data_IF_689651308065
#
_entry.id   IF_689651308065
#
_cell.length_a   1.000
_cell.length_b   1.000
_cell.length_c   1.000
_cell.angle_alpha   90.00
_cell.angle_beta   90.00
_cell.angle_gamma   90.00
#
_symmetry.space_group_name_H-M   'P 1'
#
loop_
_entity.id
_entity.type
_entity.pdbx_description
1 polymer ?
#
# COMPACT_ATOMS: atom_id res chain seq x y z
N UNK A 1 8.73 26.75 -14.96
CA UNK A 1 8.49 26.78 -13.59
C UNK A 1 7.11 27.20 -12.94
N UNK A 2 6.27 26.70 -12.17
CA UNK A 2 6.77 25.30 -11.13
C UNK A 2 5.95 25.20 -10.20
N UNK A 3 4.01 24.84 -9.92
CA UNK A 3 4.08 24.52 -8.39
C UNK A 3 3.18 23.27 -8.81
N UNK A 4 3.64 22.81 -8.09
CA UNK A 4 3.35 21.55 -7.03
C UNK A 4 1.88 20.80 -7.46
N UNK A 5 1.89 19.78 -8.48
CA UNK A 5 0.33 18.79 -8.12
C UNK A 5 0.29 19.09 -6.86
N UNK A 6 -0.67 19.10 -5.77
CA UNK A 6 -1.16 18.32 -4.61
C UNK A 6 -2.00 17.29 -4.44
N UNK A 7 -0.83 16.25 -4.19
CA UNK A 7 -1.18 14.57 -4.29
C UNK A 7 -1.90 14.63 -3.00
N UNK A 8 -3.21 13.91 -3.26
CA UNK A 8 -4.21 13.38 -2.41
C UNK A 8 -3.75 13.20 -1.17
N UNK A 9 -4.29 13.89 0.27
CA UNK A 9 -3.70 13.83 1.40
C UNK A 9 -5.22 13.18 2.33
N UNK A 10 -4.92 11.43 2.31
CA UNK A 10 -5.02 10.94 2.98
C UNK A 10 -5.43 11.96 4.53
N UNK A 11 -7.38 11.94 4.70
CA UNK A 11 -7.47 13.27 5.78
C UNK A 11 -7.37 12.16 7.13
N UNK A 12 -6.72 12.61 7.93
CA UNK A 12 -6.63 12.32 9.50
C UNK A 12 -5.19 12.38 9.47
N UNK A 13 -4.17 12.26 8.89
CA UNK A 13 -2.41 11.56 9.23
C UNK A 13 -1.59 13.57 9.36
N UNK A 14 -1.11 13.17 10.40
CA UNK A 14 -0.23 14.52 10.43
C UNK A 14 0.96 14.21 9.90
N UNK A 15 2.15 15.17 9.24
CA UNK A 15 2.53 15.22 8.59
C UNK A 15 4.21 14.07 8.65
N UNK A 16 4.06 13.67 10.17
CA UNK A 16 5.31 12.87 10.58
C UNK A 16 4.55 11.62 10.14
N UNK A 17 3.67 11.24 10.66
CA UNK A 17 2.71 9.94 10.48
C UNK A 17 2.80 9.63 9.18
N UNK A 18 2.26 10.32 8.05
CA UNK A 18 2.35 10.16 6.84
C UNK A 18 4.10 9.93 6.34
N UNK A 19 4.93 10.51 7.19
CA UNK A 19 6.42 10.27 6.20
C UNK A 19 6.53 9.10 6.76
N UNK A 20 6.16 8.53 8.28
CA UNK A 20 6.41 7.65 8.70
C UNK A 20 5.76 6.21 8.30
N UNK A 21 4.43 6.31 7.52
CA UNK A 21 3.82 5.55 6.75
C UNK A 21 4.68 5.20 5.31
N UNK A 22 4.86 5.71 4.97
CA UNK A 22 5.63 6.49 3.36
C UNK A 22 6.98 5.51 3.74
N UNK A 23 7.80 5.87 4.55
CA UNK A 23 8.82 5.20 5.24
C UNK A 23 9.04 3.91 5.48
N UNK A 24 8.30 3.43 5.87
CA UNK A 24 7.54 1.58 6.18
C UNK A 24 7.22 1.06 4.62
N UNK A 25 6.46 1.94 3.82
CA UNK A 25 5.77 1.17 2.73
C UNK A 25 7.33 1.20 1.74
N UNK A 26 8.06 2.08 1.59
CA UNK A 26 9.26 1.89 0.80
C UNK A 26 9.93 0.83 1.12
N UNK A 27 10.63 0.73 2.49
CA UNK A 27 11.25 -0.47 3.20
C UNK A 27 10.45 -1.57 2.61
N UNK A 28 9.33 -1.93 2.89
CA UNK A 28 8.83 -2.99 2.75
C UNK A 28 8.77 -3.70 1.12
N UNK A 29 8.19 -2.26 0.35
CA UNK A 29 8.17 -2.58 -0.81
C UNK A 29 10.04 -3.07 -1.50
N UNK A 30 11.07 -2.71 -1.17
CA UNK A 30 12.48 -2.84 -1.16
C UNK A 30 13.13 -4.20 -0.57
N UNK A 31 12.34 -4.49 0.50
CA UNK A 31 13.04 -5.44 1.09
C UNK A 31 12.56 -6.86 2.06
N UNK A 32 10.99 -6.33 1.89
CA UNK A 32 9.55 -7.66 1.91
C UNK A 32 9.67 -7.95 3.12
N UNK A 33 10.48 -7.41 4.03
CA UNK A 33 10.22 -6.84 5.40
C UNK A 33 10.11 -5.96 6.23
N UNK A 34 9.58 -5.68 7.56
CA UNK A 34 9.40 -4.40 7.86
C UNK A 34 10.55 -3.85 8.55
N UNK A 35 10.75 -2.28 8.64
CA UNK A 35 12.12 -1.84 9.18
C UNK A 35 12.03 -2.17 10.66
N UNK A 36 13.57 -1.89 11.06
CA UNK A 36 13.90 -2.17 12.61
C UNK A 36 12.99 -0.82 12.71
N UNK A 37 13.58 -0.68 14.28
CA UNK A 37 12.96 0.59 14.80
C UNK A 37 14.26 1.97 14.92
N UNK A 38 15.41 1.07 14.22
CA UNK A 38 16.46 1.88 13.96
C UNK A 38 16.71 2.28 12.71
N UNK A 39 15.78 1.49 11.91
CA UNK A 39 16.01 2.05 10.41
C UNK A 39 14.79 2.88 9.86
N UNK A 40 14.16 2.92 10.75
CA UNK A 40 13.24 3.77 10.41
C UNK A 40 13.18 5.31 11.51
N UNK A 41 13.96 4.64 12.64
CA UNK A 41 14.61 6.48 13.02
C UNK A 41 15.50 6.91 11.88
N UNK A 42 16.37 6.07 11.62
CA UNK A 42 17.03 6.81 10.18
C UNK A 42 16.38 7.76 9.23
N UNK A 43 15.63 6.52 9.13
CA UNK A 43 14.84 7.16 7.36
C UNK A 43 14.08 8.45 7.78
N UNK A 44 13.66 8.65 9.13
CA UNK A 44 12.65 9.76 9.65
C UNK A 44 13.65 10.89 10.51
N UNK A 45 14.77 10.82 10.41
CA UNK A 45 16.04 11.37 10.80
C UNK A 45 15.39 12.42 13.00
N UNK A 46 15.11 11.02 13.75
CA UNK A 46 14.50 10.97 14.91
C UNK A 46 15.23 10.10 15.95
N UNK A 47 14.73 9.72 16.70
CA UNK A 47 15.69 8.72 17.54
C UNK A 47 14.43 7.48 17.60
N UNK A 48 15.15 6.72 17.95
CA UNK A 48 14.23 4.87 18.02
C UNK A 48 13.30 5.47 18.57
N UNK A 49 12.96 5.86 20.01
CA UNK A 49 11.81 5.79 20.43
C UNK A 49 10.43 6.76 19.73
N UNK A 50 11.15 7.80 19.48
CA UNK A 50 9.66 8.33 18.76
C UNK A 50 9.28 7.58 17.27
N UNK A 51 10.62 6.98 16.26
CA UNK A 51 9.77 6.25 15.30
C UNK A 51 9.30 4.91 15.79
N UNK A 52 9.10 5.00 16.92
CA UNK A 52 8.59 3.34 17.34
C UNK A 52 7.12 4.22 18.08
N UNK A 53 6.99 4.98 18.31
CA UNK A 53 5.53 5.77 18.96
C UNK A 53 4.74 6.55 17.54
N UNK A 54 5.53 6.78 16.71
CA UNK A 54 4.89 7.19 15.35
C UNK A 54 4.34 5.37 14.76
N UNK A 55 5.34 4.50 14.67
CA UNK A 55 4.49 3.22 14.27
C UNK A 55 3.80 2.75 14.72
N UNK A 56 3.77 3.01 15.92
CA UNK A 56 2.38 2.46 16.98
C UNK A 56 1.28 3.12 16.64
N UNK A 57 1.47 4.39 16.77
CA UNK A 57 -0.11 5.39 16.38
C UNK A 57 0.00 4.94 15.03
N UNK A 58 0.22 4.78 13.89
CA UNK A 58 -0.26 4.42 12.65
C UNK A 58 -0.77 2.71 12.84
N UNK A 59 -0.68 1.96 14.01
CA UNK A 59 -1.00 0.75 14.16
C UNK A 59 -2.67 0.98 14.71
N UNK A 60 -2.60 1.86 15.64
CA UNK A 60 -3.93 2.39 16.22
C UNK A 60 -4.83 3.38 16.06
N UNK A 61 -4.29 3.93 14.70
CA UNK A 61 -5.28 4.01 14.03
C UNK A 61 -5.61 3.30 12.21
N UNK A 62 -5.33 1.83 12.78
CA UNK A 62 -5.35 1.08 11.90
C UNK A 62 -4.60 1.34 10.12
N UNK A 63 -3.47 1.84 10.08
CA UNK A 63 -2.42 2.06 9.12
C UNK A 63 -1.52 1.26 8.72
N UNK A 64 -1.39 0.44 9.91
CA UNK A 64 -1.08 -0.83 10.08
C UNK A 64 -1.08 -1.54 10.77
N UNK A 65 -1.27 -2.87 10.50
CA UNK A 65 -1.65 -4.33 11.47
C UNK A 65 -0.32 -5.01 11.92
N UNK A 66 -0.88 -4.94 13.86
CA UNK A 66 0.13 -6.03 14.37
C UNK A 66 0.23 -7.30 14.44
N UNK A 67 0.40 -7.98 13.22
CA UNK A 67 -0.13 -9.76 13.24
C UNK A 67 1.54 -10.01 14.27
N UNK A 68 1.30 -10.78 15.25
CA UNK A 68 2.10 -11.26 16.36
C UNK A 68 2.94 -12.87 15.72
N UNK A 69 3.63 -12.74 15.14
CA UNK A 69 4.36 -13.90 15.16
C UNK A 69 5.80 -13.55 14.67
N UNK A 70 6.54 -13.96 15.94
CA UNK A 70 8.26 -13.88 16.08
C UNK A 70 8.92 -12.20 15.96
N UNK A 71 7.74 -11.52 16.27
CA UNK A 71 8.28 -10.13 16.42
C UNK A 71 8.45 -9.50 15.25
N UNK A 72 7.72 -9.13 14.45
CA UNK A 72 7.80 -8.09 13.12
C UNK A 72 6.45 -8.18 13.01
N UNK A 73 6.07 -6.62 13.08
CA UNK A 73 4.86 -6.31 12.40
C UNK A 73 4.77 -6.51 10.70
N UNK A 74 3.74 -7.32 10.53
CA UNK A 74 3.09 -7.98 9.47
C UNK A 74 1.65 -6.96 9.49
N UNK A 75 1.78 -6.28 8.88
CA UNK A 75 0.51 -6.09 7.74
C UNK A 75 0.71 -4.25 7.52
N UNK A 76 0.79 -3.89 6.60
CA UNK A 76 -0.10 -2.45 6.46
C UNK A 76 -1.88 -2.86 6.69
N UNK A 77 -2.54 -1.37 7.31
CA UNK A 77 -3.75 -0.78 6.75
C UNK A 77 -3.23 0.18 6.26
N UNK A 78 -4.96 0.73 6.03
CA UNK A 78 -5.65 0.52 5.88
C UNK A 78 -6.53 0.31 3.79
N UNK A 79 -5.25 0.74 3.29
CA UNK A 79 -5.01 0.17 1.87
C UNK A 79 -4.31 -1.32 1.36
N UNK A 80 -3.52 -1.83 2.23
CA UNK A 80 -2.75 -2.47 2.07
C UNK A 80 -3.61 -4.16 2.40
N UNK A 81 -4.23 -4.68 1.00
CA UNK A 81 -4.81 -5.99 1.33
C UNK A 81 -4.39 -7.19 1.58
N UNK A 82 -4.05 -7.70 2.80
CA UNK A 82 -3.80 -9.09 2.97
C UNK A 82 -5.24 -10.43 2.41
N UNK A 83 -4.41 -10.46 1.07
CA UNK A 83 -5.09 -11.78 0.29
C UNK A 83 -4.45 -12.70 1.20
N UNK A 84 -5.22 -13.29 1.71
CA UNK A 84 -5.17 -15.22 1.67
C UNK A 84 -5.61 -16.36 0.51
N UNK A 85 -4.54 -16.82 0.10
CA UNK A 85 -4.34 -17.58 -1.18
C UNK A 85 -4.77 -18.79 -0.08
N UNK A 86 -5.65 -19.81 -0.57
CA UNK A 86 -5.88 -20.81 -0.04
C UNK A 86 -4.73 -21.84 -0.12
N UNK A 87 -4.35 -22.63 1.03
CA UNK A 87 -3.26 -23.95 0.54
C UNK A 87 -2.97 -24.50 -0.62
N UNK A 88 -4.18 -24.98 -1.42
CA UNK A 88 -4.26 -25.83 -2.84
C UNK A 88 -3.55 -24.64 -3.67
N UNK A 89 -4.02 -23.19 -3.96
CA UNK A 89 -3.63 -22.23 -4.90
C UNK A 89 -2.20 -21.77 -4.81
N UNK A 90 -2.06 -21.96 -3.73
CA UNK A 90 -0.53 -21.71 -3.38
C UNK A 90 0.93 -22.42 -3.54
N UNK A 91 0.29 -24.16 -3.47
CA UNK A 91 1.00 -24.93 -4.28
C UNK A 91 0.69 -24.91 -5.61
N UNK A 92 -0.46 -24.50 -6.50
CA UNK A 92 -0.33 -24.99 -7.86
C UNK A 92 1.01 -23.42 -8.23
N UNK A 93 0.65 -22.45 -7.46
CA UNK A 93 1.09 -20.87 -8.18
C UNK A 93 2.64 -21.51 -7.92
N UNK A 94 3.61 -22.01 -6.51
CA UNK A 94 4.53 -22.50 -6.32
C UNK A 94 5.03 -24.01 -7.35
N UNK A 95 4.26 -24.74 -8.30
CA UNK A 95 4.28 -25.31 -9.02
C UNK A 95 5.02 -25.04 -10.41
N UNK A 96 4.08 -23.73 -10.65
CA UNK A 96 4.48 -22.94 -12.27
C UNK A 96 5.34 -22.52 -12.28
N UNK A 97 5.55 -21.46 -11.07
CA UNK A 97 7.33 -20.50 -10.92
C UNK A 97 8.03 -21.75 -10.73
N UNK A 98 8.37 -22.77 -10.10
CA UNK A 98 9.34 -23.90 -9.90
C UNK A 98 9.50 -24.51 -11.75
N UNK A 99 8.65 -24.60 -12.49
CA UNK A 99 8.37 -24.83 -13.57
C UNK A 99 8.97 -24.09 -15.06
N UNK A 100 8.88 -22.69 -14.97
CA UNK A 100 9.18 -21.49 -15.77
C UNK A 100 10.26 -20.94 -15.36
N UNK A 101 10.40 -21.70 -13.75
CA UNK A 101 12.08 -20.59 -13.75
C UNK A 101 12.13 -19.15 -12.87
N UNK A 102 10.03 -18.69 -12.59
CA UNK A 102 10.09 -17.93 -12.08
C UNK A 102 9.90 -17.78 -10.80
N UNK A 103 9.82 -16.05 -10.70
CA UNK A 103 9.52 -15.43 -9.23
C UNK A 103 8.20 -15.47 -8.61
N UNK A 104 7.88 -16.05 -7.70
CA UNK A 104 6.35 -15.76 -7.26
C UNK A 104 5.84 -14.26 -6.93
N UNK A 105 6.47 -13.75 -6.48
CA UNK A 105 6.21 -12.53 -6.68
C UNK A 105 6.30 -11.61 -8.06
N UNK A 106 7.03 -11.87 -9.19
CA UNK A 106 7.26 -11.32 -10.30
C UNK A 106 5.90 -11.78 -10.34
N UNK A 107 5.30 -13.01 -10.97
CA UNK A 107 4.33 -13.44 -11.81
C UNK A 107 2.93 -13.57 -10.78
N UNK A 108 2.65 -13.31 -9.38
CA UNK A 108 1.22 -12.01 -8.77
C UNK A 108 1.55 -10.73 -9.16
N UNK A 109 2.97 -10.36 -9.46
CA UNK A 109 2.71 -8.76 -9.82
C UNK A 109 2.20 -8.24 -11.02
N UNK A 110 2.68 -9.21 -12.02
CA UNK A 110 2.55 -8.97 -13.89
C UNK A 110 1.02 -9.64 -13.46
N UNK A 111 0.34 -10.68 -12.80
CA UNK A 111 -1.18 -11.22 -13.11
C UNK A 111 -2.15 -9.76 -12.51
N UNK A 112 -1.75 -9.24 -11.57
CA UNK A 112 -2.56 -7.85 -11.01
C UNK A 112 -2.21 -7.17 -12.19
N UNK A 113 -1.44 -6.67 -12.43
CA UNK A 113 -1.24 -5.61 -13.56
C UNK A 113 -1.85 -5.65 -14.72
N UNK A 114 -1.76 -7.08 -15.43
CA UNK A 114 -2.78 -7.32 -16.23
C UNK A 114 -4.12 -7.66 -16.33
N UNK A 115 -4.82 -8.08 -15.13
CA UNK A 115 -5.93 -7.90 -14.57
C UNK A 115 -6.49 -6.49 -14.23
N UNK A 116 -5.69 -5.47 -13.96
CA UNK A 116 -6.15 -4.30 -13.88
C UNK A 116 -5.79 -3.51 -15.10
N UNK A 117 -5.44 -3.70 -16.04
CA UNK A 117 -5.37 -3.33 -17.50
C UNK A 117 -6.49 -3.31 -17.98
N UNK A 118 -6.80 -4.53 -18.18
CA UNK A 118 -8.21 -5.81 -18.81
C UNK A 118 -9.28 -4.38 -18.02
N UNK A 119 -9.50 -4.03 -16.80
CA UNK A 119 -10.21 -2.90 -16.13
C UNK A 119 -10.78 -2.03 -16.32
N UNK A 120 -9.33 -1.39 -16.79
CA UNK A 120 -8.99 0.31 -17.05
C UNK A 120 -9.93 -0.18 -18.22
N UNK A 121 -9.82 -0.84 -19.28
CA UNK A 121 -10.59 -0.63 -20.61
C UNK A 121 -12.24 -0.28 -20.80
N UNK A 122 -12.68 -0.47 -19.96
CA UNK A 122 -14.50 -0.30 -19.77
C UNK A 122 -14.52 0.76 -19.47
N UNK A 123 -14.15 2.20 -19.92
CA UNK A 123 -14.76 3.66 -19.79
C UNK A 123 -15.55 3.73 -20.83
N UNK A 124 -16.39 3.39 -21.09
CA UNK A 124 -17.85 3.93 -21.98
C UNK A 124 -17.97 5.26 -21.74
N UNK A 125 -18.08 5.98 -22.67
CA UNK A 125 -18.71 7.45 -22.61
C UNK A 125 -19.85 7.76 -22.06
N UNK A 126 -19.98 7.57 -20.55
CA UNK A 126 -21.31 8.36 -20.50
C UNK A 126 -21.11 9.65 -20.57
N UNK A 127 -21.73 10.21 -21.57
CA UNK A 127 -22.34 11.44 -22.15
C UNK A 127 -22.97 11.78 -20.99
N UNK A 128 -22.51 12.95 -19.99
CA UNK A 128 -23.21 13.69 -19.02
C UNK A 128 -24.19 14.71 -20.06
N UNK A 129 -25.20 14.50 -20.52
CA UNK A 129 -26.59 15.03 -20.81
C UNK A 129 -26.47 16.49 -20.21
N UNK A 130 -26.18 17.81 -19.89
CA UNK A 130 -26.42 18.95 -18.97
C UNK A 130 -27.45 18.80 -18.98
N UNK A 131 -28.28 18.65 -18.56
CA UNK A 131 -29.46 19.37 -18.59
C UNK A 131 -29.60 20.64 -17.92
N UNK A 132 -29.40 22.14 -17.81
CA UNK A 132 -29.31 23.08 -17.66
C UNK A 132 -30.64 23.76 -17.08
N UNK A 133 -31.17 24.01 -16.50
CA UNK A 133 -32.62 24.80 -15.79
C UNK A 133 -32.56 25.92 -14.77
N UNK A 134 -32.51 26.86 -15.40
CA UNK A 134 -32.09 28.65 -14.70
C UNK A 134 -32.80 28.81 -13.22
N UNK A 135 -32.56 29.11 -12.42
CA UNK A 135 -32.19 30.35 -11.68
C UNK A 135 -33.38 31.12 -11.63
N UNK A 136 -33.97 31.05 -10.33
CA UNK A 136 -34.49 32.92 -9.85
C UNK A 136 -35.98 33.03 -9.84
N UNK A 137 -36.55 33.90 -8.71
CA UNK A 137 -35.89 34.70 -7.71
C UNK A 137 -36.28 34.22 -6.27
#
# INVERSE_FOLDING_TARGET
>A
MGEVISSHTGMGLTSRQAAALAAITEHVALHGVMPSRRTLAKALGCNPNNAARLARALVERGELNAVSQGGALSGFGSTGVAVFVPPHLAALLAAFCVENGERLTSVVADAIALHLDELGGETDEATVSGDGAEVQP
#
